data_IF_506941466963
#
_entry.id   IF_506941466963
#
_cell.length_a   1.000
_cell.length_b   1.000
_cell.length_c   1.000
_cell.angle_alpha   90.00
_cell.angle_beta   90.00
_cell.angle_gamma   90.00
#
_symmetry.space_group_name_H-M   'P 1'
#
loop_
_entity.id
_entity.type
_entity.pdbx_description
1 polymer ?
#
# COMPACT_ATOMS: atom_id res chain seq x y z
N UNK A 1 13.29 34.50 -25.64
CA UNK A 1 13.46 33.61 -24.75
C UNK A 1 13.82 31.73 -25.21
N UNK A 2 14.90 31.46 -25.74
CA UNK A 2 15.45 30.68 -26.48
C UNK A 2 15.49 29.54 -25.12
N UNK A 3 14.62 28.73 -25.49
CA UNK A 3 14.15 27.20 -24.94
C UNK A 3 15.19 26.29 -25.07
N UNK A 4 16.49 25.91 -24.16
CA UNK A 4 17.52 25.24 -24.32
C UNK A 4 16.80 23.40 -24.70
N UNK A 5 16.69 23.33 -25.71
CA UNK A 5 16.06 21.75 -26.20
C UNK A 5 17.13 20.59 -26.29
N UNK A 6 18.92 21.20 -26.46
CA UNK A 6 19.97 20.54 -25.79
C UNK A 6 19.76 19.47 -24.51
N UNK A 7 18.85 19.83 -23.64
CA UNK A 7 19.42 19.66 -22.24
C UNK A 7 18.41 18.91 -21.87
N UNK A 8 17.35 18.80 -22.62
CA UNK A 8 16.32 17.67 -22.58
C UNK A 8 16.73 16.43 -23.37
N UNK A 9 17.22 16.28 -24.55
CA UNK A 9 17.48 15.43 -24.94
C UNK A 9 18.68 14.41 -24.44
N UNK A 10 19.38 15.04 -23.90
CA UNK A 10 20.16 14.25 -23.03
C UNK A 10 19.45 13.63 -22.04
N UNK A 11 18.79 14.00 -21.08
CA UNK A 11 18.66 13.62 -20.40
C UNK A 11 17.18 12.57 -20.22
N UNK A 12 16.62 12.09 -21.81
CA UNK A 12 15.41 11.71 -22.25
C UNK A 12 16.73 10.51 -22.75
N UNK A 13 17.76 10.54 -23.34
CA UNK A 13 19.08 10.09 -23.52
C UNK A 13 19.40 8.82 -22.59
N UNK A 14 19.79 9.47 -21.36
CA UNK A 14 20.31 8.70 -19.95
C UNK A 14 18.74 7.85 -19.51
N UNK A 15 17.62 8.69 -19.77
CA UNK A 15 16.64 7.37 -18.91
C UNK A 15 15.99 6.68 -19.38
N UNK A 16 16.56 6.56 -21.01
CA UNK A 16 16.53 5.15 -22.10
C UNK A 16 17.75 4.33 -21.63
N UNK A 17 18.83 4.75 -21.60
CA UNK A 17 20.04 3.85 -21.29
C UNK A 17 19.74 3.30 -19.95
N UNK A 18 19.72 3.96 -18.84
CA UNK A 18 18.97 3.27 -17.90
C UNK A 18 17.60 2.09 -17.96
N UNK A 19 16.78 2.31 -18.65
CA UNK A 19 15.68 1.51 -18.77
C UNK A 19 16.23 0.47 -19.53
N UNK A 20 16.93 0.40 -20.49
CA UNK A 20 17.45 -0.35 -21.10
C UNK A 20 18.41 -1.32 -20.86
N UNK A 21 19.52 -1.15 -19.88
CA UNK A 21 20.24 -1.64 -19.28
C UNK A 21 19.71 -2.49 -17.75
N UNK A 22 18.94 -1.92 -17.43
CA UNK A 22 17.97 -2.84 -16.67
C UNK A 22 16.96 -3.83 -17.05
N UNK A 23 16.41 -3.90 -18.39
CA UNK A 23 15.93 -4.47 -19.09
C UNK A 23 16.43 -5.84 -19.57
N UNK A 24 18.14 -5.55 -20.08
CA UNK A 24 19.08 -6.69 -20.71
C UNK A 24 19.40 -7.43 -19.49
N UNK A 25 19.49 -7.29 -18.12
CA UNK A 25 20.51 -7.54 -17.32
C UNK A 25 18.74 -9.04 -16.76
N UNK A 26 17.70 -9.04 -16.86
CA UNK A 26 16.84 -9.24 -16.43
C UNK A 26 16.85 -10.96 -17.54
N UNK A 27 16.77 -11.04 -18.25
CA UNK A 27 17.01 -12.07 -19.56
C UNK A 27 17.49 -13.23 -19.14
N UNK A 28 18.46 -13.19 -18.51
CA UNK A 28 19.88 -14.38 -18.19
C UNK A 28 19.34 -15.31 -17.08
N UNK A 29 18.57 -15.22 -16.18
CA UNK A 29 18.23 -15.97 -15.20
C UNK A 29 17.21 -16.80 -15.49
N UNK A 30 17.67 -18.13 -16.55
CA UNK A 30 16.73 -19.17 -16.86
C UNK A 30 16.25 -20.46 -15.54
N UNK A 31 15.36 -20.87 -15.44
CA UNK A 31 15.15 -21.55 -14.60
C UNK A 31 16.08 -22.78 -13.50
N UNK A 32 15.88 -22.63 -12.37
CA UNK A 32 16.42 -23.71 -11.53
C UNK A 32 15.33 -23.82 -10.07
N UNK A 33 14.44 -24.91 -9.98
CA UNK A 33 13.59 -25.24 -9.50
C UNK A 33 14.62 -25.51 -8.03
N UNK A 34 14.18 -24.46 -7.10
CA UNK A 34 14.40 -24.59 -5.81
C UNK A 34 13.60 -25.32 -4.55
N UNK A 35 14.24 -25.99 -3.60
CA UNK A 35 13.34 -26.34 -3.08
C UNK A 35 12.29 -25.03 -1.31
N UNK A 36 10.90 -25.20 -1.73
CA UNK A 36 11.07 -24.08 -0.48
C UNK A 36 11.09 -24.19 0.31
N UNK A 37 11.44 -23.28 1.29
CA UNK A 37 11.93 -23.20 2.92
C UNK A 37 10.29 -23.14 3.60
N UNK A 38 10.33 -23.95 4.63
CA UNK A 38 9.29 -23.93 5.68
C UNK A 38 8.65 -22.58 6.41
N UNK A 39 8.50 -21.78 5.37
CA UNK A 39 7.52 -20.61 6.58
C UNK A 39 6.34 -20.47 6.18
N UNK A 40 5.61 -21.23 6.99
CA UNK A 40 4.18 -21.05 6.90
C UNK A 40 3.56 -20.07 7.03
N UNK A 41 2.45 -19.97 5.36
CA UNK A 41 1.78 -18.91 5.52
C UNK A 41 0.77 -19.22 5.28
N UNK A 42 0.17 -19.62 6.95
CA UNK A 42 -1.44 -19.86 6.90
C UNK A 42 -2.22 -18.80 7.13
N UNK A 43 -3.19 -18.68 6.28
CA UNK A 43 -3.88 -17.59 6.47
C UNK A 43 -4.80 -18.24 7.30
N UNK A 44 -5.47 -17.13 8.48
CA UNK A 44 -6.33 -17.89 9.77
C UNK A 44 -5.99 -18.70 10.07
N UNK A 45 -5.85 -18.79 11.28
CA UNK A 45 -5.88 -20.62 11.77
C UNK A 45 -7.00 -21.36 11.28
N UNK A 46 -7.34 -22.63 10.62
CA UNK A 46 -8.65 -23.18 10.54
C UNK A 46 -8.95 -23.76 11.54
N UNK A 47 -8.68 -23.59 12.77
CA UNK A 47 -9.01 -23.92 14.40
C UNK A 47 -10.04 -22.74 14.84
N UNK A 48 -10.01 -21.75 14.09
CA UNK A 48 -11.14 -20.86 14.12
C UNK A 48 -12.19 -20.66 13.11
N UNK A 49 -12.51 -21.88 12.25
CA UNK A 49 -13.27 -22.10 11.50
C UNK A 49 -14.50 -23.02 11.57
N UNK A 50 -16.07 -22.27 11.83
CA UNK A 50 -16.96 -23.05 12.02
C UNK A 50 -17.17 -23.50 10.73
N UNK A 51 -17.62 -24.92 10.35
CA UNK A 51 -18.23 -25.48 8.87
C UNK A 51 -19.55 -25.75 9.13
N UNK A 52 -20.10 -25.70 8.57
CA UNK A 52 -21.43 -26.47 8.83
C UNK A 52 -21.35 -27.16 6.78
N UNK A 53 -20.91 -26.76 5.75
CA UNK A 53 -20.86 -27.77 4.73
C UNK A 53 -19.39 -27.38 3.91
N UNK A 54 -19.05 -28.31 3.32
CA UNK A 54 -17.88 -28.22 2.33
C UNK A 54 -17.68 -26.95 1.77
N UNK A 55 -19.36 -26.17 1.55
CA UNK A 55 -18.72 -24.92 0.70
C UNK A 55 -19.79 -24.04 1.95
N UNK A 56 -20.21 -23.88 3.04
CA UNK A 56 -20.75 -23.61 4.08
C UNK A 56 -19.79 -23.18 4.99
N UNK A 57 -19.21 -22.19 5.57
CA UNK A 57 -18.35 -21.94 6.62
C UNK A 57 -18.24 -20.56 7.23
N UNK A 58 -17.70 -20.02 8.48
CA UNK A 58 -17.05 -18.99 8.49
C UNK A 58 -15.79 -19.01 9.39
N UNK A 59 -15.06 -18.41 9.53
CA UNK A 59 -13.62 -18.05 9.83
C UNK A 59 -13.47 -16.50 10.70
N UNK A 60 -12.66 -16.43 11.88
CA UNK A 60 -12.56 -16.01 12.77
C UNK A 60 -11.37 -15.40 13.03
N UNK A 61 -10.55 -14.23 12.71
CA UNK A 61 -9.56 -14.11 13.01
C UNK A 61 -8.74 -13.00 14.21
N UNK A 62 -7.51 -12.67 13.99
CA UNK A 62 -7.49 -10.98 14.44
C UNK A 62 -5.92 -10.90 14.18
N UNK A 63 -5.68 -9.72 14.33
CA UNK A 63 -4.40 -8.89 14.47
C UNK A 63 -3.63 -7.80 15.09
N UNK A 64 -2.78 -8.25 15.21
CA UNK A 64 -1.70 -6.32 16.19
C UNK A 64 -0.63 -6.46 15.91
N UNK A 65 -0.68 -4.79 15.84
CA UNK A 65 0.65 -4.18 15.21
C UNK A 65 0.93 -3.53 16.42
N UNK A 66 1.98 -3.34 17.53
CA UNK A 66 2.75 -2.19 17.66
C UNK A 66 4.13 -1.86 18.02
N UNK A 67 4.05 -0.57 18.01
CA UNK A 67 6.11 -0.10 17.85
C UNK A 67 5.98 0.49 19.00
N UNK A 68 7.77 0.49 19.81
CA UNK A 68 7.99 1.38 20.52
C UNK A 68 9.08 2.61 19.87
N UNK A 69 8.90 3.98 19.61
CA UNK A 69 9.63 4.62 18.92
C UNK A 69 10.63 5.41 19.58
N UNK A 70 11.33 5.85 19.59
CA UNK A 70 12.41 7.28 20.02
C UNK A 70 12.60 8.07 18.61
N UNK A 71 12.39 9.09 19.04
CA UNK A 71 11.98 9.93 17.65
C UNK A 71 13.08 11.38 18.03
N UNK A 72 14.16 11.60 17.06
CA UNK A 72 14.45 13.24 17.81
C UNK A 72 13.61 14.54 17.58
N UNK A 73 13.80 15.17 18.75
CA UNK A 73 12.65 16.57 18.94
C UNK A 73 13.56 17.67 17.90
N UNK A 74 12.97 18.66 17.63
CA UNK A 74 13.22 19.61 16.99
C UNK A 74 14.36 20.18 17.31
N UNK A 75 14.69 20.06 18.76
CA UNK A 75 16.47 20.58 19.30
C UNK A 75 17.05 19.69 18.94
N UNK A 76 17.06 18.57 17.86
CA UNK A 76 18.43 17.64 18.04
C UNK A 76 18.20 16.74 19.12
N UNK A 77 17.65 16.62 20.23
CA UNK A 77 17.75 15.34 21.19
C UNK A 77 16.78 14.33 20.88
N UNK A 78 16.80 13.18 21.38
CA UNK A 78 16.35 12.30 21.18
C UNK A 78 15.19 11.77 22.54
N UNK A 79 14.05 12.20 22.11
CA UNK A 79 13.01 12.35 23.48
C UNK A 79 12.78 10.90 23.57
N UNK A 80 12.25 10.71 25.27
CA UNK A 80 12.48 9.54 25.01
C UNK A 80 11.21 8.15 24.67
N UNK A 81 11.11 6.85 24.87
CA UNK A 81 10.51 6.07 23.98
C UNK A 81 8.46 6.34 24.21
N UNK A 82 7.93 6.56 23.46
CA UNK A 82 6.67 6.34 23.12
C UNK A 82 5.99 4.89 22.36
N UNK A 83 5.18 4.61 23.28
CA UNK A 83 5.04 3.02 22.67
C UNK A 83 3.49 3.77 21.96
N UNK A 84 3.52 2.95 20.81
CA UNK A 84 2.01 3.15 19.90
C UNK A 84 1.51 1.64 19.44
N UNK A 85 0.09 1.77 19.60
CA UNK A 85 -0.46 0.86 19.37
C UNK A 85 -0.81 1.08 17.50
N UNK A 86 -0.32 0.56 17.07
CA UNK A 86 -0.54 0.81 15.43
C UNK A 86 -1.31 0.64 14.28
N UNK A 87 -2.16 -0.98 15.22
CA UNK A 87 -3.53 -1.40 14.29
C UNK A 87 -3.59 -3.07 15.50
N UNK A 88 -4.93 -2.87 15.55
CA UNK A 88 -5.75 -4.03 16.10
C UNK A 88 -7.18 -4.21 15.49
N UNK A 89 -6.83 -5.51 14.92
CA UNK A 89 -7.59 -5.97 13.64
C UNK A 89 -8.33 -7.34 14.02
N UNK A 90 -9.84 -7.18 13.65
CA UNK A 90 -10.97 -8.51 14.01
C UNK A 90 -11.43 -9.15 12.53
N UNK A 91 -10.92 -10.11 11.94
CA UNK A 91 -11.33 -10.58 10.57
C UNK A 91 -12.80 -11.64 10.76
N UNK A 92 -13.40 -11.49 9.94
CA UNK A 92 -14.67 -12.20 9.64
C UNK A 92 -14.80 -12.62 8.28
N UNK A 93 -14.58 -13.68 7.70
CA UNK A 93 -15.00 -14.21 6.25
C UNK A 93 -15.60 -15.20 6.63
N UNK A 94 -16.99 -15.55 5.23
CA UNK A 94 -17.60 -16.41 5.54
C UNK A 94 -17.78 -17.20 4.31
N UNK A 95 -18.54 -18.07 3.54
CA UNK A 95 -18.73 -18.34 2.41
C UNK A 95 -20.20 -19.42 2.78
N UNK A 96 -21.04 -18.84 1.74
CA UNK A 96 -22.36 -19.16 1.77
C UNK A 96 -22.56 -20.72 0.86
N UNK A 97 -22.11 -20.28 -0.47
CA UNK A 97 -21.93 -21.18 -1.05
C UNK A 97 -20.19 -21.20 -1.96
N UNK A 98 -20.22 -21.99 -3.43
CA UNK A 98 -18.77 -21.79 -3.99
C UNK A 98 -18.34 -20.63 -4.78
N UNK A 99 -19.85 -19.57 -4.77
CA UNK A 99 -19.51 -18.05 -5.46
C UNK A 99 -20.29 -17.53 -4.34
N UNK A 100 -20.62 -17.37 -3.74
CA UNK A 100 -21.08 -16.21 -2.72
C UNK A 100 -20.18 -15.71 -1.01
N UNK A 101 -19.69 -15.31 -1.46
CA UNK A 101 -19.18 -15.08 -0.05
C UNK A 101 -18.66 -13.85 0.81
N UNK A 102 -18.39 -13.62 1.92
CA UNK A 102 -18.56 -11.55 2.37
C UNK A 102 -16.76 -12.23 3.05
N UNK A 103 -16.52 -10.37 3.53
CA UNK A 103 -15.54 -10.24 4.32
C UNK A 103 -15.94 -9.22 5.10
N UNK A 104 -15.90 -8.91 6.10
CA UNK A 104 -15.72 -7.95 7.06
C UNK A 104 -14.62 -7.78 8.35
N UNK A 105 -14.04 -6.73 8.00
CA UNK A 105 -12.64 -6.37 8.36
C UNK A 105 -12.77 -5.14 9.88
N UNK A 106 -12.90 -5.28 10.74
CA UNK A 106 -12.50 -3.78 11.54
C UNK A 106 -10.66 -3.60 11.85
N UNK A 107 -10.66 -2.70 12.02
CA UNK A 107 -9.71 -1.89 12.61
C UNK A 107 -9.97 -0.67 14.06
N UNK A 108 -8.87 -0.96 14.85
CA UNK A 108 -8.46 0.25 15.65
C UNK A 108 -8.20 1.32 14.99
N UNK A 109 -8.88 2.44 14.93
CA UNK A 109 -8.94 4.11 14.02
C UNK A 109 -8.25 4.69 15.54
N UNK A 110 -7.37 5.70 15.58
CA UNK A 110 -6.67 6.67 16.54
C UNK A 110 -6.78 5.64 18.01
N UNK A 111 -5.85 4.26 17.80
CA UNK A 111 -5.34 3.75 18.96
C UNK A 111 -4.18 4.68 19.76
N UNK A 112 -3.54 5.90 18.59
CA UNK A 112 -2.32 5.95 19.55
C UNK A 112 -2.91 7.56 19.67
N UNK A 113 -4.21 8.39 19.38
CA UNK A 113 -4.63 9.62 19.78
C UNK A 113 -4.80 10.29 20.86
N UNK A 114 -3.46 10.73 21.65
CA UNK A 114 -2.64 11.25 22.66
C UNK A 114 -3.22 12.71 23.15
N UNK A 115 -4.13 13.21 22.01
CA UNK A 115 -4.42 14.59 22.54
C UNK A 115 -4.64 15.39 24.00
N UNK A 116 -3.59 15.50 24.09
CA UNK A 116 -3.63 15.78 26.07
C UNK A 116 -4.69 16.93 26.01
N UNK A 117 -5.80 16.13 26.85
CA UNK A 117 -7.25 16.83 27.48
C UNK A 117 -7.82 16.00 27.17
N UNK A 118 -7.99 15.11 26.18
CA UNK A 118 -9.38 13.91 25.55
C UNK A 118 -8.97 12.73 26.23
N UNK A 119 -10.26 12.10 26.76
CA UNK A 119 -9.90 10.47 27.28
C UNK A 119 -9.32 9.93 25.59
N UNK A 120 -8.60 9.05 25.70
CA UNK A 120 -8.45 8.51 24.23
C UNK A 120 -9.22 7.46 24.46
N UNK A 121 -9.92 7.66 23.37
CA UNK A 121 -10.89 7.09 23.39
C UNK A 121 -10.52 5.77 21.98
N UNK A 122 -9.90 4.63 21.91
CA UNK A 122 -9.86 3.63 21.18
C UNK A 122 -11.30 3.32 20.39
N UNK A 123 -11.61 3.80 19.31
CA UNK A 123 -12.31 3.61 18.39
C UNK A 123 -11.95 2.51 17.54
N UNK A 124 -13.03 1.06 17.72
CA UNK A 124 -13.19 0.64 16.14
C UNK A 124 -14.07 0.76 15.37
N UNK A 125 -13.47 0.57 14.00
CA UNK A 125 -14.63 1.14 13.26
C UNK A 125 -14.29 0.27 12.02
N UNK A 126 -15.24 -0.19 11.02
CA UNK A 126 -15.55 -1.46 10.02
C UNK A 126 -14.50 -0.97 9.14
N UNK A 127 -13.50 -1.89 8.85
CA UNK A 127 -12.52 -0.94 7.58
C UNK A 127 -12.66 -1.72 6.43
N UNK A 128 -13.24 -3.13 6.23
CA UNK A 128 -13.90 -3.88 5.31
C UNK A 128 -15.31 -4.19 5.17
N UNK A 129 -16.15 -4.30 4.28
CA UNK A 129 -17.85 -5.20 4.32
C UNK A 129 -17.88 -5.37 2.79
N UNK A 130 -17.50 -6.26 2.64
CA UNK A 130 -17.45 -7.18 1.58
C UNK A 130 -18.38 -7.71 0.93
N UNK A 131 -19.29 -7.98 0.01
CA UNK A 131 -19.99 -9.07 -0.42
C UNK A 131 -19.26 -9.52 -1.77
N UNK A 132 -18.83 -10.93 -1.82
CA UNK A 132 -18.28 -11.52 -3.08
C UNK A 132 -19.02 -12.38 -3.51
N UNK A 133 -18.99 -11.74 -5.27
CA UNK A 133 -19.24 -13.18 -6.20
C UNK A 133 -18.51 -13.59 -7.03
N UNK A 134 -17.58 -15.11 -6.82
CA UNK A 134 -16.60 -15.19 -7.49
C UNK A 134 -17.26 -16.48 -7.99
N UNK A 135 -17.14 -16.12 -9.80
CA UNK A 135 -17.64 -17.09 -10.72
C UNK A 135 -16.48 -18.20 -11.17
N UNK A 136 -15.62 -17.46 -11.17
CA UNK A 136 -14.56 -18.40 -11.77
C UNK A 136 -12.94 -17.18 -11.99
N UNK A 137 -11.83 -17.95 -12.39
CA UNK A 137 -10.10 -17.36 -12.56
C UNK A 137 -10.36 -16.13 -13.43
N UNK A 138 -11.51 -15.80 -13.94
CA UNK A 138 -11.78 -14.62 -15.16
C UNK A 138 -12.56 -13.69 -15.14
N UNK A 139 -13.66 -13.66 -14.25
CA UNK A 139 -14.69 -12.52 -13.86
C UNK A 139 -15.30 -13.03 -12.54
N UNK A 140 -15.23 -12.36 -11.47
CA UNK A 140 -15.33 -12.10 -10.31
C UNK A 140 -16.19 -10.76 -10.05
N UNK A 141 -16.91 -10.55 -9.12
CA UNK A 141 -17.37 -9.39 -8.70
C UNK A 141 -17.64 -8.84 -7.31
N UNK A 142 -16.85 -7.83 -6.57
CA UNK A 142 -16.99 -7.71 -5.50
C UNK A 142 -18.18 -6.45 -4.86
N UNK A 143 -18.48 -6.28 -4.12
CA UNK A 143 -19.47 -4.75 -3.83
C UNK A 143 -19.38 -4.66 -2.45
N UNK A 144 -19.41 -3.55 -1.84
CA UNK A 144 -18.91 -2.94 -0.73
C UNK A 144 -18.29 -1.97 -0.19
N UNK A 145 -17.64 -1.56 0.65
CA UNK A 145 -16.45 -0.95 0.98
C UNK A 145 -15.26 -2.30 1.20
N UNK A 146 -14.29 -1.79 0.44
CA UNK A 146 -13.10 -2.63 0.12
C UNK A 146 -11.97 -1.59 -0.83
N UNK A 147 -10.44 -2.11 -0.68
CA UNK A 147 -9.17 -1.55 -1.50
C UNK A 147 -9.80 -1.07 -2.96
N UNK A 148 -9.99 0.49 -3.22
CA UNK A 148 -9.66 0.46 -4.78
C UNK A 148 -8.31 -0.03 -5.33
N UNK A 149 -8.30 -0.60 -6.38
CA UNK A 149 -7.48 -0.89 -7.47
C UNK A 149 -6.50 0.27 -7.36
N UNK A 150 -4.71 -0.16 -6.80
CA UNK A 150 -4.13 0.90 -7.10
C UNK A 150 -2.86 0.49 -6.86
N UNK A 151 -1.67 0.97 -6.65
CA UNK A 151 -0.45 0.27 -6.30
C UNK A 151 -0.07 -0.62 -5.33
N UNK A 152 0.35 -1.47 -5.01
CA UNK A 152 0.82 -2.65 -4.46
C UNK A 152 1.15 -2.69 -2.71
N UNK A 153 1.39 -1.36 -2.67
CA UNK A 153 1.58 -1.04 -1.28
C UNK A 153 0.05 -0.46 -0.27
N UNK A 154 -0.43 -0.11 -1.33
CA UNK A 154 -2.06 0.20 -0.69
C UNK A 154 -3.23 -1.35 -0.48
N UNK A 155 -2.71 -2.09 -1.83
CA UNK A 155 -3.60 -3.27 -1.87
C UNK A 155 -2.90 -4.08 -0.83
N UNK A 156 -1.71 -4.44 -0.61
CA UNK A 156 -1.75 -4.86 0.87
C UNK A 156 -1.42 -4.56 1.78
N UNK A 157 -2.12 -3.47 2.33
CA UNK A 157 -2.54 -3.44 3.87
C UNK A 157 -1.50 -3.28 4.85
N UNK A 158 -1.46 -3.00 5.86
CA UNK A 158 -0.52 -2.89 6.39
C UNK A 158 0.14 -4.39 7.25
N UNK A 159 -0.53 -5.35 7.26
CA UNK A 159 -0.21 -6.35 8.04
C UNK A 159 0.82 -7.04 6.55
N UNK A 160 0.35 -7.30 5.62
CA UNK A 160 1.21 -7.76 4.32
C UNK A 160 2.19 -6.78 3.85
N UNK A 161 2.95 -5.51 4.67
CA UNK A 161 4.10 -5.15 3.80
C UNK A 161 4.75 -5.53 4.68
N UNK A 162 6.29 -6.16 4.07
CA UNK A 162 7.43 -6.33 4.10
C UNK A 162 7.99 -5.61 5.57
N UNK A 163 7.68 -4.18 5.66
CA UNK A 163 8.24 -3.62 6.27
C UNK A 163 7.13 -2.92 7.19
N UNK A 164 7.62 -2.75 8.97
CA UNK A 164 6.31 -2.22 9.67
C UNK A 164 6.06 -1.01 9.01
N UNK A 165 6.43 -0.40 8.88
CA UNK A 165 5.99 1.48 8.47
C UNK A 165 5.61 1.21 7.17
N UNK A 166 4.36 0.78 7.13
CA UNK A 166 3.35 0.86 5.74
C UNK A 166 3.60 2.00 5.36
N UNK A 167 3.13 2.43 3.49
CA UNK A 167 2.66 3.84 3.30
C UNK A 167 2.96 4.75 3.56
N UNK A 168 4.19 4.55 2.51
CA UNK A 168 5.35 6.11 2.57
C UNK A 168 5.20 6.95 1.74
N UNK A 169 4.68 6.70 0.87
CA UNK A 169 3.80 7.38 -0.44
C UNK A 169 2.22 8.13 0.23
N UNK A 170 2.22 9.42 -0.54
CA UNK A 170 0.81 9.77 -0.23
C UNK A 170 -0.47 8.85 -0.94
N UNK A 171 -1.22 8.69 -0.02
CA UNK A 171 -2.35 7.58 -0.34
C UNK A 171 -2.94 8.46 -1.82
N UNK A 172 -3.54 7.20 -3.01
CA UNK A 172 -3.99 7.83 -3.87
C UNK A 172 -5.63 7.99 -3.75
N UNK A 173 -6.44 7.08 -3.19
CA UNK A 173 -7.88 6.49 -3.02
C UNK A 173 -7.33 6.70 -1.32
N UNK A 174 -7.75 8.02 -0.77
CA UNK A 174 -7.85 7.78 0.27
C UNK A 174 -9.31 7.42 0.74
N UNK A 175 -9.43 6.87 1.92
CA UNK A 175 -10.94 6.64 2.25
C UNK A 175 -11.35 7.88 2.11
N UNK A 176 -12.54 7.94 1.04
CA UNK A 176 -13.33 9.26 0.45
C UNK A 176 -14.32 9.26 1.43
N UNK A 177 -15.03 8.33 1.95
CA UNK A 177 -15.93 8.30 3.11
C UNK A 177 -15.40 9.29 4.48
N UNK A 178 -14.27 9.87 4.50
CA UNK A 178 -13.78 10.98 5.70
C UNK A 178 -14.04 11.66 5.21
N UNK A 179 -14.65 12.80 5.80
CA UNK A 179 -15.05 13.91 5.67
C UNK A 179 -13.42 15.33 5.45
N UNK A 180 -13.51 15.59 4.13
CA UNK A 180 -12.91 16.97 3.52
C UNK A 180 -12.52 17.66 4.75
N UNK A 181 -11.42 18.64 4.48
CA UNK A 181 -11.48 20.32 5.22
C UNK A 181 -10.48 19.57 6.26
N UNK A 182 -10.38 18.70 6.79
CA UNK A 182 -8.96 17.88 8.00
C UNK A 182 -7.89 17.20 7.59
N UNK A 183 -7.73 17.03 5.94
CA UNK A 183 -6.46 16.67 5.30
C UNK A 183 -6.71 15.03 5.62
N UNK A 184 -7.94 14.44 5.71
CA UNK A 184 -7.93 12.78 6.02
C UNK A 184 -8.01 12.00 4.88
N UNK A 185 -6.59 12.21 4.35
CA UNK A 185 -6.19 11.11 3.93
C UNK A 185 -6.98 9.72 4.44
N UNK A 186 -7.59 8.84 4.07
CA UNK A 186 -8.73 7.77 4.06
C UNK A 186 -7.75 6.87 4.63
N UNK A 187 -8.24 6.14 5.17
CA UNK A 187 -7.06 5.01 6.32
C UNK A 187 -7.43 3.69 4.99
N UNK A 188 -5.95 3.62 4.71
CA UNK A 188 -5.95 2.71 3.54
C UNK A 188 -6.25 2.12 2.65
N UNK A 189 -6.45 3.49 1.92
CA UNK A 189 -7.13 2.94 0.45
C UNK A 189 -8.66 2.13 0.30
N UNK A 190 -9.46 2.46 1.02
CA UNK A 190 -10.66 1.98 1.05
C UNK A 190 -11.76 2.95 0.73
N UNK A 191 -12.62 2.25 -0.38
CA UNK A 191 -13.50 3.23 -0.30
C UNK A 191 -14.85 2.15 -0.80
N UNK A 192 -16.50 3.07 -0.85
CA UNK A 192 -17.69 2.17 -0.96
C UNK A 192 -17.66 1.99 -2.31
N UNK A 193 -17.94 1.32 -2.95
CA UNK A 193 -17.80 0.86 -4.31
C UNK A 193 -18.29 -1.21 -5.00
N UNK A 194 -17.95 -0.92 -6.13
CA UNK A 194 -17.98 -2.10 -7.14
C UNK A 194 -16.55 -2.59 -7.94
N UNK A 195 -16.14 -3.62 -7.63
CA UNK A 195 -14.96 -4.05 -8.28
C UNK A 195 -14.96 -5.21 -9.03
N UNK A 196 -14.92 -4.85 -10.63
CA UNK A 196 -14.96 -6.14 -11.17
C UNK A 196 -13.51 -6.80 -11.67
N UNK A 197 -13.06 -7.65 -10.99
CA UNK A 197 -11.55 -8.46 -11.27
C UNK A 197 -11.78 -9.76 -11.90
N UNK A 198 -10.64 -10.01 -12.49
CA UNK A 198 -10.20 -11.26 -13.26
C UNK A 198 -8.68 -11.96 -13.79
N UNK A 199 -8.10 -12.97 -13.67
CA UNK A 199 -6.85 -13.44 -14.25
C UNK A 199 -7.16 -13.90 -15.23
N UNK A 200 -6.10 -13.26 -16.45
CA UNK A 200 -6.15 -13.93 -18.07
C UNK A 200 -4.69 -14.97 -17.98
N UNK A 201 -4.95 -15.84 -18.84
CA UNK A 201 -3.40 -16.69 -19.09
C UNK A 201 -3.12 -15.96 -20.65
N UNK A 202 -2.64 -15.06 -21.14
CA UNK A 202 -2.39 -15.06 -22.49
C UNK A 202 -1.99 -16.24 -23.36
N UNK A 203 -2.29 -16.90 -24.35
CA UNK A 203 -1.57 -17.85 -24.72
C UNK A 203 -0.35 -17.17 -25.62
N UNK A 204 -0.16 -16.03 -26.18
CA UNK A 204 0.93 -15.56 -26.94
C UNK A 204 2.29 -15.18 -26.23
N UNK A 205 1.86 -14.78 -24.86
CA UNK A 205 2.79 -14.57 -23.88
C UNK A 205 2.75 -15.66 -22.91
N UNK A 206 3.76 -15.85 -22.53
CA UNK A 206 3.87 -16.61 -21.04
C UNK A 206 3.74 -16.13 -19.84
N UNK A 207 3.06 -16.30 -18.94
CA UNK A 207 2.50 -15.69 -17.81
C UNK A 207 1.17 -15.48 -17.39
N UNK A 208 0.57 -14.61 -16.43
CA UNK A 208 -0.61 -14.44 -15.80
C UNK A 208 -0.90 -12.65 -15.84
N UNK A 209 -2.28 -12.59 -16.64
CA UNK A 209 -2.43 -10.95 -16.55
C UNK A 209 -3.78 -11.05 -15.71
N UNK A 210 -3.42 -10.17 -14.49
CA UNK A 210 -4.55 -9.74 -13.74
C UNK A 210 -5.22 -8.27 -14.45
N UNK A 211 -6.21 -8.39 -14.01
CA UNK A 211 -7.27 -7.10 -14.21
C UNK A 211 -8.20 -6.94 -12.83
N UNK A 212 -8.72 -5.61 -12.47
CA UNK A 212 -9.41 -5.17 -11.41
C UNK A 212 -9.42 -3.68 -12.03
N UNK A 213 -10.77 -3.52 -12.19
CA UNK A 213 -11.81 -2.38 -12.40
C UNK A 213 -13.02 -1.86 -11.45
N UNK A 214 -13.00 -0.82 -11.19
CA UNK A 214 -14.57 -0.52 -10.34
C UNK A 214 -14.20 0.58 -10.60
N UNK A 215 -16.19 1.53 -9.87
CA UNK A 215 -16.31 2.64 -9.63
C UNK A 215 -16.74 2.46 -8.27
N UNK A 216 -16.59 3.71 -7.37
CA UNK A 216 -16.20 3.85 -5.95
C UNK A 216 -17.13 5.05 -5.76
N UNK A 217 -17.71 5.30 -4.46
CA UNK A 217 -17.98 6.75 -4.05
C UNK A 217 -17.00 8.17 -4.54
N UNK A 218 -15.95 7.74 -4.01
CA UNK A 218 -14.94 8.42 -3.72
C UNK A 218 -15.08 9.46 -3.07
N UNK A 219 -14.79 11.10 -3.60
CA UNK A 219 -14.94 12.24 -2.31
C UNK A 219 -15.90 12.53 -2.51
N UNK A 220 -17.05 12.53 -1.39
CA UNK A 220 -17.98 13.43 -0.88
C UNK A 220 -17.71 14.75 -0.53
N UNK A 221 -18.80 15.51 -0.98
CA UNK A 221 -19.41 16.79 -0.75
C UNK A 221 -20.22 17.36 0.02
N UNK A 222 -20.33 18.07 0.95
CA UNK A 222 -21.85 18.25 1.56
C UNK A 222 -22.54 19.54 0.80
N UNK A 223 -23.49 19.92 0.75
CA UNK A 223 -24.37 21.08 -0.33
C UNK A 223 -24.26 21.84 0.03
N UNK A 224 -22.54 22.62 1.28
CA UNK A 224 -22.09 23.63 1.36
C UNK A 224 -20.63 24.33 1.10
N UNK A 225 -20.03 22.83 0.88
CA UNK A 225 -18.81 22.65 0.94
C UNK A 225 -18.23 21.30 0.57
N UNK A 226 -17.05 21.58 -0.36
CA UNK A 226 -16.22 20.68 -1.19
C UNK A 226 -16.66 21.03 -2.35
N UNK A 227 -15.64 20.42 -3.10
CA UNK A 227 -15.65 20.08 -4.75
C UNK A 227 -16.27 19.61 -5.72
N UNK A 228 -17.27 18.17 -4.82
CA UNK A 228 -17.71 17.47 -5.83
C UNK A 228 -19.60 17.29 -5.58
N UNK A 229 -20.04 18.76 -6.11
CA UNK A 229 -21.52 18.82 -5.67
C UNK A 229 -22.20 18.38 -6.71
N UNK A 230 -21.84 17.76 -7.68
CA UNK A 230 -22.36 17.15 -8.67
C UNK A 230 -22.56 15.57 -8.58
N UNK A 231 -22.28 14.86 -7.48
CA UNK A 231 -21.92 13.47 -7.25
C UNK A 231 -21.59 12.20 -8.04
N UNK A 232 -20.01 13.27 -8.31
CA UNK A 232 -19.63 12.46 -9.17
C UNK A 232 -18.36 11.56 -8.57
N UNK A 233 -18.37 10.10 -9.28
CA UNK A 233 -18.13 8.97 -8.66
C UNK A 233 -16.35 8.74 -9.12
N UNK A 234 -15.65 8.08 -8.42
CA UNK A 234 -14.34 7.63 -8.80
C UNK A 234 -14.48 6.66 -8.96
N UNK A 235 -13.53 6.48 -10.78
CA UNK A 235 -13.41 5.04 -11.09
C UNK A 235 -11.92 4.81 -11.25
N UNK A 236 -11.50 3.71 -10.88
CA UNK A 236 -10.19 3.38 -10.97
C UNK A 236 -9.90 1.96 -11.89
N UNK A 237 -9.12 1.86 -12.01
CA UNK A 237 -8.82 0.24 -13.04
C UNK A 237 -6.86 0.21 -12.68
N UNK A 238 -6.97 -1.61 -12.64
CA UNK A 238 -5.20 -1.76 -12.01
C UNK A 238 -4.98 -2.56 -13.09
N UNK A 239 -3.77 -3.01 -13.93
CA UNK A 239 -3.56 -4.28 -14.74
C UNK A 239 -2.27 -4.68 -14.05
N UNK A 240 -1.98 -6.09 -13.93
CA UNK A 240 -0.76 -6.64 -13.23
C UNK A 240 -0.21 -7.71 -14.28
N UNK A 241 0.52 -7.75 -14.73
CA UNK A 241 1.35 -8.81 -15.45
C UNK A 241 2.34 -9.36 -14.44
N UNK A 242 2.35 -10.92 -14.20
CA UNK A 242 3.28 -11.66 -13.76
C UNK A 242 3.64 -12.77 -14.65
N UNK A 243 5.13 -12.14 -15.10
CA UNK A 243 6.38 -12.91 -15.84
C UNK A 243 6.60 -14.43 -15.27
N UNK A 244 6.84 -14.33 -14.09
CA UNK A 244 7.06 -16.29 -13.44
C UNK A 244 5.49 -16.11 -12.97
N UNK A 245 6.04 -16.77 -11.52
CA UNK A 245 5.20 -17.66 -10.74
C UNK A 245 3.53 -16.38 -10.94
N UNK A 246 2.50 -16.73 -10.51
CA UNK A 246 1.70 -15.42 -10.32
C UNK A 246 1.37 -15.65 -8.63
N UNK A 247 1.01 -14.52 -8.08
CA UNK A 247 0.75 -14.14 -6.62
C UNK A 247 0.06 -14.72 -6.34
N UNK A 248 -0.44 -15.19 -5.24
CA UNK A 248 -1.07 -15.93 -4.18
C UNK A 248 -1.93 -15.35 -3.33
N UNK A 249 -2.85 -14.17 -3.85
CA UNK A 249 -3.54 -13.27 -3.16
C UNK A 249 -4.97 -13.75 -3.39
N UNK A 250 -5.83 -13.48 -2.08
CA UNK A 250 -7.23 -12.86 -2.69
C UNK A 250 -7.80 -12.09 -3.00
N UNK A 251 -8.27 -12.47 -4.32
CA UNK A 251 -8.26 -11.49 -5.26
C UNK A 251 -7.85 -10.88 -5.76
N UNK A 252 -7.77 -9.23 -5.85
CA UNK A 252 -6.71 -8.80 -7.00
C UNK A 252 -5.98 -8.23 -5.28
N UNK A 253 -5.68 -8.22 -4.84
CA UNK A 253 -5.25 -7.44 -3.38
C UNK A 253 -3.99 -8.48 -3.75
N UNK A 254 -2.60 -7.82 -2.98
CA UNK A 254 -1.13 -7.71 -3.59
C UNK A 254 -0.76 -8.11 -1.61
N UNK A 255 0.51 -8.63 -1.89
CA UNK A 255 1.42 -8.62 -0.67
C UNK A 255 2.58 -8.20 -1.17
N UNK A 256 4.02 -7.85 -0.21
CA UNK A 256 5.01 -6.62 -0.48
C UNK A 256 6.20 -8.09 -0.53
N UNK A 257 5.85 -9.57 -0.10
CA UNK A 257 6.74 -10.28 -0.44
C UNK A 257 5.94 -11.72 -0.20
N UNK A 258 6.37 -13.02 -0.39
CA UNK A 258 5.83 -14.59 -0.22
C UNK A 258 7.06 -14.99 0.18
N UNK A 259 7.94 -14.20 1.02
CA UNK A 259 8.96 -15.12 1.81
C UNK A 259 9.60 -16.14 0.66
N UNK A 260 9.60 -16.20 -0.01
CA UNK A 260 9.98 -17.37 -1.50
C UNK A 260 8.63 -18.79 -1.43
N UNK A 261 7.69 -18.58 -0.86
CA UNK A 261 6.87 -19.79 -0.79
C UNK A 261 5.93 -19.46 -2.71
N UNK A 262 5.96 -18.54 -3.21
CA UNK A 262 5.15 -18.30 -4.52
C UNK A 262 6.38 -18.72 -4.98
N UNK A 263 7.34 -19.05 -4.72
CA UNK A 263 8.62 -19.18 -5.94
C UNK A 263 9.10 -18.21 -6.57
N UNK A 264 9.53 -17.76 -7.39
CA UNK A 264 10.00 -16.78 -8.62
C UNK A 264 9.21 -15.73 -9.33
N UNK A 265 9.50 -14.75 -8.25
CA UNK A 265 7.91 -14.30 -8.88
C UNK A 265 8.61 -12.70 -9.83
N UNK A 266 8.20 -12.03 -10.63
CA UNK A 266 7.98 -10.90 -11.04
C UNK A 266 6.95 -10.40 -11.74
N UNK A 267 6.91 -9.63 -11.06
CA UNK A 267 5.00 -8.94 -10.92
C UNK A 267 5.42 -7.37 -11.68
N UNK A 268 4.75 -6.98 -12.44
CA UNK A 268 4.40 -5.19 -12.75
C UNK A 268 2.88 -4.99 -13.00
N UNK A 269 2.95 -3.76 -12.23
CA UNK A 269 1.81 -3.34 -12.69
C UNK A 269 1.68 -1.88 -12.77
N UNK A 270 0.06 -1.39 -14.03
CA UNK A 270 0.04 -0.07 -14.10
C UNK A 270 -1.48 0.18 -13.34
N UNK A 271 -2.04 1.11 -12.65
CA UNK A 271 -3.40 1.88 -12.09
C UNK A 271 -3.28 3.07 -12.76
N UNK A 272 -4.75 3.26 -12.52
CA UNK A 272 -5.15 5.02 -12.79
C UNK A 272 -6.49 4.85 -12.07
N UNK A 273 -6.45 6.09 -12.41
CA UNK A 273 -7.85 6.86 -11.92
C UNK A 273 -8.32 8.15 -12.00
N UNK A 274 -9.82 8.26 -11.77
CA UNK A 274 -10.58 9.40 -11.81
C UNK A 274 -11.18 9.91 -11.16
N UNK A 275 -11.52 11.17 -10.79
CA UNK A 275 -12.65 11.77 -10.33
C UNK A 275 -13.31 13.35 -10.41
N UNK A 276 -14.11 13.57 -11.41
CA UNK A 276 -14.20 14.58 -11.51
C UNK A 276 -14.67 15.80 -10.32
N UNK A 277 -14.32 16.85 -10.58
CA UNK A 277 -14.33 17.59 -9.10
C UNK A 277 -13.68 16.31 -7.87
N UNK A 278 -12.53 16.00 -7.78
CA UNK A 278 -12.02 15.00 -6.64
C UNK A 278 -11.66 15.68 -5.91
N UNK A 279 -10.90 17.29 -6.37
CA UNK A 279 -10.02 17.86 -5.56
C UNK A 279 -10.01 19.43 -5.24
N UNK A 280 -9.79 20.32 -4.42
CA UNK A 280 -9.86 21.58 -4.47
C UNK A 280 -10.89 21.75 -3.19
N UNK A 281 -11.91 23.15 -3.71
CA UNK A 281 -12.73 23.44 -2.48
C UNK A 281 -14.38 23.84 -3.33
N UNK A 282 -15.39 24.30 -2.67
CA UNK A 282 -16.43 24.75 -3.29
C UNK A 282 -16.04 25.83 -4.31
N UNK A 283 -15.19 26.50 -4.45
CA UNK A 283 -15.25 27.96 -5.13
C UNK A 283 -14.13 27.33 -6.04
N UNK A 284 -13.17 26.40 -5.94
CA UNK A 284 -11.79 26.00 -6.55
C UNK A 284 -12.01 24.96 -6.82
N UNK A 285 -12.74 24.55 -7.91
CA UNK A 285 -12.95 23.19 -7.92
C UNK A 285 -11.76 22.35 -9.25
N UNK A 286 -11.41 21.24 -8.74
CA UNK A 286 -10.64 20.70 -10.07
C UNK A 286 -10.85 19.16 -10.07
N UNK A 287 -10.03 18.40 -10.90
CA UNK A 287 -10.41 17.01 -11.18
C UNK A 287 -9.22 16.09 -10.75
N UNK A 288 -9.48 15.51 -10.51
CA UNK A 288 -8.40 14.45 -10.08
C UNK A 288 -7.95 13.73 -10.92
N UNK A 289 -6.88 13.35 -11.21
CA UNK A 289 -6.78 12.09 -11.88
C UNK A 289 -5.31 11.24 -11.02
N UNK A 290 -5.20 10.05 -11.17
CA UNK A 290 -4.23 9.54 -10.75
C UNK A 290 -3.73 8.54 -11.51
N UNK A 291 -1.95 8.33 -11.58
CA UNK A 291 -1.18 6.84 -12.83
C UNK A 291 -0.58 6.86 -11.16
N UNK A 292 -0.57 5.13 -11.04
CA UNK A 292 0.37 4.00 -10.24
C UNK A 292 1.43 3.27 -10.91
N UNK A 293 2.17 2.88 -10.53
CA UNK A 293 2.89 1.87 -11.07
C UNK A 293 3.99 1.07 -10.11
N UNK A 294 3.87 -0.17 -10.22
CA UNK A 294 4.59 -0.94 -9.45
C UNK A 294 5.61 -2.18 -9.94
N UNK A 295 6.40 -2.49 -9.10
CA UNK A 295 7.19 -4.23 -9.30
C UNK A 295 7.30 -4.64 -8.11
N UNK A 296 7.17 -5.90 -8.33
CA UNK A 296 7.34 -7.15 -7.23
C UNK A 296 8.40 -7.93 -7.87
N UNK A 297 9.37 -7.77 -7.13
CA UNK A 297 10.41 -9.22 -7.98
C UNK A 297 11.27 -9.91 -6.83
N UNK A 298 10.81 -11.42 -6.62
CA UNK A 298 11.14 -12.04 -5.21
C UNK A 298 11.83 -13.46 -5.86
N UNK A 299 12.93 -13.73 -5.85
CA UNK A 299 14.14 -14.60 -6.23
C UNK A 299 14.18 -15.44 -4.80
N UNK A 300 14.28 -17.36 -5.23
CA UNK A 300 14.43 -17.54 -4.16
C UNK A 300 15.90 -18.48 -5.27
N UNK A 301 16.49 -18.13 -3.94
CA UNK A 301 18.16 -18.15 -4.78
C UNK A 301 18.64 -19.96 -4.68
N UNK A 302 19.64 -20.75 -5.63
CA UNK A 302 19.86 -21.73 -5.67
C UNK A 302 20.75 -22.13 -4.26
N UNK A 303 20.51 -23.46 -4.15
CA UNK A 303 21.47 -23.86 -3.31
C UNK A 303 20.96 -23.20 -1.26
N UNK A 304 20.11 -23.02 -1.22
CA UNK A 304 19.82 -22.80 0.09
C UNK A 304 20.49 -21.39 0.19
N UNK A 305 20.54 -20.18 -0.49
CA UNK A 305 21.27 -19.28 -0.04
C UNK A 305 20.30 -18.28 0.44
N UNK A 306 19.12 -18.15 0.59
CA UNK A 306 17.87 -17.40 1.21
C UNK A 306 17.02 -17.18 -0.34
N UNK A 307 15.97 -16.01 0.30
CA UNK A 307 14.98 -15.43 -0.41
C UNK A 307 16.00 -13.69 -0.65
N UNK A 308 15.87 -13.24 -2.17
CA UNK A 308 15.91 -12.22 -2.07
C UNK A 308 14.61 -11.36 -2.28
N UNK A 309 14.17 -10.21 -2.14
CA UNK A 309 12.72 -9.26 -2.68
C UNK A 309 13.20 -8.44 -3.12
N UNK A 310 12.52 -7.43 -3.89
CA UNK A 310 12.68 -6.18 -4.26
C UNK A 310 10.85 -5.23 -4.50
N UNK A 311 10.55 -4.54 -3.85
CA UNK A 311 9.30 -3.47 -4.06
C UNK A 311 9.61 -2.54 -4.59
N UNK A 312 9.11 -1.87 -5.66
CA UNK A 312 9.72 -0.44 -6.44
C UNK A 312 7.59 0.11 -6.88
N UNK A 313 7.46 0.91 -6.49
CA UNK A 313 6.49 1.90 -6.89
C UNK A 313 6.39 3.14 -7.17
N UNK A 314 5.67 3.96 -7.84
CA UNK A 314 5.58 4.81 -8.55
C UNK A 314 4.30 5.62 -8.66
N UNK A 315 3.90 6.95 -7.97
CA UNK A 315 2.74 7.69 -8.04
C UNK A 315 2.71 8.66 -8.83
N UNK A 316 1.91 9.16 -9.73
CA UNK A 316 1.68 10.34 -10.34
C UNK A 316 0.08 10.97 -9.79
N UNK A 317 0.42 12.01 -9.09
CA UNK A 317 -1.13 12.49 -8.96
C UNK A 317 -1.18 14.26 -9.91
N UNK A 318 -2.55 14.29 -10.00
CA UNK A 318 -2.58 15.70 -11.02
C UNK A 318 -3.88 15.96 -10.46
N UNK A 319 -3.96 17.16 -9.56
CA UNK A 319 -4.90 17.56 -8.96
C UNK A 319 -5.20 19.27 -9.36
N UNK A 320 -4.89 19.68 -10.16
CA UNK A 320 -4.72 20.75 -10.71
C UNK A 320 -5.26 22.25 -9.90
N UNK A 321 -5.57 22.07 -9.00
CA UNK A 321 -6.45 23.31 -8.13
C UNK A 321 -5.56 24.51 -7.95
N UNK A 322 -6.14 25.48 -7.93
CA UNK A 322 -5.37 26.76 -7.95
C UNK A 322 -4.62 27.20 -6.92
N UNK A 323 -4.00 28.17 -6.59
CA UNK A 323 -3.05 27.93 -5.30
C UNK A 323 -4.46 28.57 -4.27
N UNK A 324 -5.32 29.63 -4.53
CA UNK A 324 -6.33 29.99 -3.63
C UNK A 324 -7.47 28.88 -3.17
N UNK A 325 -7.47 27.76 -3.86
CA UNK A 325 -7.96 26.75 -3.20
C UNK A 325 -7.33 26.34 -1.62
N UNK A 326 -5.85 26.60 -1.39
CA UNK A 326 -5.33 26.21 0.25
C UNK A 326 -5.68 27.04 1.10
N UNK A 327 -6.77 28.53 0.52
CA UNK A 327 -7.37 29.18 1.88
C UNK A 327 -8.66 29.51 2.13
N UNK A 328 -9.30 28.38 1.05
CA UNK A 328 -10.32 27.54 1.22
C UNK A 328 -10.42 26.63 2.46
N UNK A 329 -11.22 26.90 3.63
CA UNK A 329 -11.59 26.03 4.56
C UNK A 329 -12.67 24.82 4.39
N UNK A 330 -13.31 24.39 2.79
CA UNK A 330 -13.69 23.30 2.85
C UNK A 330 -12.56 22.78 1.31
N UNK A 331 -11.20 22.98 1.24
CA UNK A 331 -10.32 22.53 0.68
C UNK A 331 -10.27 21.13 0.76
N UNK A 332 -10.28 20.23 -0.10
CA UNK A 332 -9.95 18.54 -0.07
C UNK A 332 -8.69 19.08 -1.12
N UNK A 333 -7.67 19.30 -0.88
CA UNK A 333 -5.96 19.91 -0.99
C UNK A 333 -5.23 18.44 -1.19
N UNK A 334 -5.76 17.62 -1.56
CA UNK A 334 -4.74 16.40 -1.81
C UNK A 334 -3.22 17.13 -2.30
N UNK A 335 -2.57 15.80 -1.95
CA UNK A 335 -1.63 15.73 -2.70
C UNK A 335 -1.87 16.07 -4.50
N UNK A 336 -0.55 16.54 -4.75
CA UNK A 336 -0.47 17.10 -6.49
C UNK A 336 1.27 16.82 -6.70
N UNK A 337 1.57 15.89 -7.14
CA UNK A 337 2.98 15.71 -7.91
C UNK A 337 3.32 14.57 -7.87
N UNK A 338 4.42 13.82 -7.98
CA UNK A 338 5.24 12.60 -7.81
C UNK A 338 5.74 12.27 -6.90
N UNK A 339 5.82 10.72 -6.22
CA UNK A 339 6.59 9.99 -5.65
C UNK A 339 6.56 8.73 -5.79
N UNK A 340 7.60 8.15 -5.03
CA UNK A 340 7.97 6.44 -5.41
C UNK A 340 8.88 6.54 -4.33
N UNK A 341 8.98 4.86 -3.92
CA UNK A 341 9.51 4.19 -2.99
C UNK A 341 10.60 2.81 -3.49
N UNK A 342 11.33 2.21 -3.09
CA UNK A 342 12.22 1.18 -3.66
C UNK A 342 12.55 0.50 -2.19
N UNK A 343 12.09 -0.83 -2.13
CA UNK A 343 12.69 -1.78 -0.60
C UNK A 343 13.35 -2.48 -1.65
N UNK A 344 14.42 -2.93 -0.92
CA UNK A 344 15.42 -4.20 -0.89
C UNK A 344 15.06 -5.07 0.41
N UNK A 345 15.04 -6.37 0.23
CA UNK A 345 15.13 -7.19 1.52
C UNK A 345 15.82 -8.62 1.18
N UNK A 346 16.70 -9.52 2.23
CA UNK A 346 17.36 -10.18 1.81
C UNK A 346 16.96 -11.14 3.13
N UNK A 347 16.36 -12.18 2.86
CA UNK A 347 15.91 -13.36 3.80
C UNK A 347 16.83 -14.58 3.94
N UNK A 348 17.77 -14.53 5.24
CA UNK A 348 18.41 -15.62 5.24
C UNK A 348 18.42 -16.72 5.73
N UNK A 349 18.64 -18.36 4.93
CA UNK A 349 18.46 -19.29 4.59
C UNK A 349 17.67 -19.62 6.14
N UNK A 350 18.57 -19.85 6.54
CA UNK A 350 18.71 -20.37 8.12
C UNK A 350 18.49 -19.73 9.19
N UNK A 351 17.17 -20.88 9.76
CA UNK A 351 16.67 -20.40 10.98
C UNK A 351 17.29 -20.23 12.24
N UNK A 352 17.35 -18.99 13.00
CA UNK A 352 18.33 -18.98 14.57
C UNK A 352 17.17 -18.71 15.71
N UNK A 353 17.07 -19.43 16.41
CA UNK A 353 16.40 -19.52 17.57
C UNK A 353 14.61 -19.72 16.79
N UNK A 354 13.30 -19.17 17.14
CA UNK A 354 12.19 -19.68 16.26
C UNK A 354 11.99 -18.73 14.99
N UNK A 355 13.10 -18.19 13.89
CA UNK A 355 12.68 -17.27 12.84
C UNK A 355 13.99 -17.28 12.36
N UNK A 356 13.95 -16.19 11.37
CA UNK A 356 14.86 -15.93 10.54
C UNK A 356 14.91 -14.43 9.96
N UNK A 357 16.26 -14.05 9.70
CA UNK A 357 16.42 -12.50 9.55
C UNK A 357 16.42 -11.94 8.54
N UNK A 358 15.85 -11.13 8.31
CA UNK A 358 15.78 -10.11 7.02
C UNK A 358 16.10 -8.75 7.07
N UNK A 359 17.81 -8.26 6.85
CA UNK A 359 17.63 -6.90 6.86
C UNK A 359 17.28 -6.60 5.19
N UNK A 360 17.18 -4.67 5.77
CA UNK A 360 16.50 -3.83 4.62
C UNK A 360 16.88 -3.08 4.54
N UNK A 361 16.48 -2.38 3.34
CA UNK A 361 16.86 -1.13 2.96
C UNK A 361 15.78 -0.52 2.08
N UNK A 362 15.63 0.51 2.30
CA UNK A 362 14.13 1.16 1.51
C UNK A 362 14.35 2.84 1.59
N UNK A 363 14.21 3.45 0.16
CA UNK A 363 14.17 5.16 -0.01
C UNK A 363 13.00 5.30 -0.45
N UNK A 364 12.73 6.34 0.00
CA UNK A 364 11.11 7.04 -0.53
C UNK A 364 11.58 8.41 -0.86
N UNK A 365 10.91 8.94 -2.28
CA UNK A 365 11.04 10.68 -2.22
C UNK A 365 9.66 10.75 -3.04
N UNK A 366 9.13 11.80 -2.58
CA UNK A 366 8.03 12.36 -2.46
C UNK A 366 8.62 13.69 -3.33
N UNK A 367 7.83 14.42 -3.92
CA UNK A 367 8.10 15.41 -5.13
C UNK A 367 7.04 16.12 -5.39
N UNK A 368 6.12 16.86 -4.32
CA UNK A 368 5.23 17.55 -4.01
C UNK A 368 4.99 19.08 -5.22
N UNK A 369 4.38 19.46 -5.82
CA UNK A 369 4.17 20.77 -7.14
C UNK A 369 4.51 22.02 -6.47
N UNK A 370 4.30 22.08 -5.29
CA UNK A 370 4.42 23.42 -4.74
C UNK A 370 4.66 23.58 -3.37
N UNK A 371 5.56 22.35 -3.00
CA UNK A 371 6.12 22.72 -1.83
C UNK A 371 7.36 21.85 -1.94
N UNK A 372 8.31 21.67 -0.50
CA UNK A 372 9.69 21.40 -0.96
C UNK A 372 9.52 19.29 -1.09
N UNK A 373 10.50 19.13 -1.67
CA UNK A 373 10.52 17.46 -1.42
C UNK A 373 11.08 16.79 -0.51
N UNK A 374 10.21 15.74 -0.18
CA UNK A 374 10.47 14.57 1.24
C UNK A 374 11.38 13.52 0.49
N UNK A 375 12.39 13.73 1.34
CA UNK A 375 13.04 12.15 1.56
C UNK A 375 13.41 11.20 2.45
N UNK A 376 13.35 10.45 2.54
CA UNK A 376 13.54 8.98 3.28
C UNK A 376 14.33 7.85 2.95
N UNK A 377 15.69 7.75 4.06
CA UNK A 377 16.01 6.39 4.20
C UNK A 377 15.75 5.60 5.64
N UNK A 378 15.67 4.16 5.15
CA UNK A 378 14.93 3.58 6.31
C UNK A 378 15.85 1.92 6.32
N UNK A 379 16.72 1.78 7.07
CA UNK A 379 17.14 0.64 7.25
C UNK A 379 16.89 -0.01 8.39
N UNK A 380 16.54 -1.63 8.21
CA UNK A 380 15.93 -2.23 9.13
C UNK A 380 16.31 -3.86 9.37
N UNK A 381 16.57 -4.38 10.24
CA UNK A 381 15.95 -5.64 10.23
C UNK A 381 14.61 -6.63 10.65
N UNK A 382 14.30 -7.52 9.94
CA UNK A 382 12.93 -8.37 10.66
C UNK A 382 13.67 -9.69 10.78
N UNK A 383 12.83 -9.72 12.11
CA UNK A 383 13.20 -11.59 12.41
C UNK A 383 11.79 -12.14 12.10
N UNK A 384 11.18 -12.69 11.25
CA UNK A 384 10.24 -13.43 10.73
C UNK A 384 10.50 -15.19 11.47
N UNK A 385 9.24 -14.48 11.91
CA UNK A 385 8.99 -16.10 12.74
C UNK A 385 7.84 -16.99 12.00
N UNK A 386 7.19 -16.55 11.62
CA UNK A 386 5.85 -17.01 11.16
C UNK A 386 5.43 -15.88 10.15
N UNK A 387 6.07 -15.69 8.96
CA UNK A 387 5.54 -15.10 7.60
C UNK A 387 4.97 -13.52 8.02
N UNK A 388 3.67 -13.10 7.45
CA UNK A 388 3.04 -11.99 8.18
C UNK A 388 2.42 -12.63 9.41
N UNK A 389 2.41 -13.61 10.33
CA UNK A 389 1.52 -14.24 11.28
C UNK A 389 2.70 -13.62 12.28
N UNK A 390 3.53 -13.67 12.88
CA UNK A 390 4.20 -13.10 13.11
C UNK A 390 5.73 -13.00 12.99
N UNK A 391 6.11 -11.51 13.47
CA UNK A 391 7.22 -11.27 13.26
C UNK A 391 7.74 -9.33 13.89
N UNK A 392 9.08 -9.72 14.62
CA UNK A 392 9.61 -8.50 15.23
C UNK A 392 10.53 -7.82 14.04
N UNK A 393 10.28 -6.29 14.25
CA UNK A 393 11.44 -5.66 13.65
C UNK A 393 12.00 -4.57 13.97
N UNK A 394 13.31 -3.95 14.20
CA UNK A 394 13.92 -2.84 14.18
C UNK A 394 14.26 -2.22 13.33
N UNK A 395 14.38 -0.49 13.51
CA UNK A 395 15.05 -0.12 11.88
C UNK A 395 14.96 1.56 12.52
N UNK A 396 15.10 1.94 11.75
CA UNK A 396 16.04 3.07 12.05
C UNK A 396 15.44 3.86 10.40
N UNK A 397 15.21 5.57 10.99
CA UNK A 397 14.64 6.28 9.42
C UNK A 397 15.28 7.69 9.83
N UNK A 398 15.65 8.27 8.40
CA UNK A 398 16.05 8.96 8.63
C UNK A 398 15.54 10.09 7.18
N UNK A 399 14.91 11.12 7.88
CA UNK A 399 14.46 11.83 6.79
C UNK A 399 13.38 13.03 7.37
N UNK A 400 12.32 13.46 6.31
CA UNK A 400 11.36 14.32 6.40
C UNK A 400 9.80 13.40 6.72
N UNK A 401 9.72 13.04 7.88
CA UNK A 401 8.69 12.09 8.43
C UNK A 401 7.75 11.81 8.78
N UNK A 402 7.56 13.50 7.84
CA UNK A 402 5.84 14.58 7.15
C UNK A 402 5.51 13.96 6.18
N UNK A 403 6.23 13.26 5.51
CA UNK A 403 5.78 12.46 4.18
C UNK A 403 4.69 11.84 3.90
N UNK A 404 3.53 11.42 4.72
CA UNK A 404 2.36 10.50 4.77
C UNK A 404 2.04 12.07 5.24
N UNK A 405 1.97 13.31 5.87
CA UNK A 405 1.26 14.26 6.46
C UNK A 405 0.54 14.83 5.04
N UNK A 406 -0.37 15.53 5.14
CA UNK A 406 -1.42 16.63 4.81
C UNK A 406 -0.35 18.01 4.19
N UNK A 407 0.40 18.23 4.64
CA UNK A 407 1.11 19.24 4.86
C UNK A 407 1.95 19.54 3.46
N UNK A 408 1.16 19.69 1.88
CA UNK A 408 1.80 19.71 0.90
C UNK A 408 1.47 21.27 0.51
N UNK A 409 1.02 22.03 1.08
CA UNK A 409 0.79 23.27 1.24
C UNK A 409 1.86 23.63 0.06
N UNK A 410 1.35 25.14 -0.26
CA UNK A 410 2.44 26.00 -0.85
C UNK A 410 3.70 26.66 0.11
N UNK A 411 4.50 26.65 -0.56
CA UNK A 411 6.24 27.37 0.46
C UNK A 411 6.14 26.43 1.72
N UNK A 412 5.38 25.20 2.15
CA UNK A 412 5.69 23.88 3.36
C UNK A 412 7.08 23.59 3.01
N UNK A 413 7.91 23.34 3.98
CA UNK A 413 8.83 22.74 4.14
C UNK A 413 9.04 21.84 4.96
N UNK A 414 9.84 20.97 4.43
CA UNK A 414 9.74 19.39 5.73
C UNK A 414 11.41 19.57 6.62
N UNK A 415 11.05 18.86 7.58
CA UNK A 415 12.43 19.05 8.40
C UNK A 415 12.96 17.40 8.55
N UNK A 416 13.89 16.89 8.42
CA UNK A 416 14.66 15.58 8.27
C UNK A 416 14.90 15.14 10.24
N UNK A 417 14.22 14.38 10.15
CA UNK A 417 14.20 13.93 11.55
C UNK A 417 14.95 11.84 11.89
N UNK A 418 15.68 12.32 12.89
CA UNK A 418 16.11 10.99 13.24
C UNK A 418 14.61 9.98 14.04
N UNK A 419 14.40 8.65 13.74
CA UNK A 419 13.58 7.70 14.26
C UNK A 419 13.96 6.37 14.31
N UNK A 420 14.41 5.66 15.32
CA UNK A 420 14.10 4.77 15.68
C UNK A 420 12.90 3.82 16.50
N UNK A 421 13.15 2.45 15.67
CA UNK A 421 11.86 1.85 15.97
C UNK A 421 12.05 0.42 16.58
N UNK A 422 11.33 0.13 17.55
CA UNK A 422 11.37 -1.30 17.13
C UNK A 422 9.45 -1.69 17.61
N UNK A 423 9.35 -2.80 16.79
CA UNK A 423 7.89 -3.53 16.32
C UNK A 423 7.66 -4.64 16.74
N UNK A 424 6.24 -5.32 16.49
CA UNK A 424 5.90 -6.49 16.35
C UNK A 424 4.52 -6.66 15.91
N UNK A 425 4.43 -7.15 15.14
CA UNK A 425 3.17 -8.07 14.28
C UNK A 425 2.89 -9.17 14.53
N UNK A 426 1.45 -9.59 15.09
CA UNK A 426 0.84 -11.07 15.71
C UNK A 426 -0.20 -10.82 14.76
N UNK A 427 -0.97 -11.96 14.11
CA UNK A 427 -2.03 -11.88 13.58
C UNK A 427 -2.48 -13.57 13.49
N UNK A 428 -3.98 -14.20 13.53
CA UNK A 428 -4.15 -15.03 13.58
C UNK A 428 -5.42 -15.08 12.61
#
# INVERSE_FOLDING_TARGET
MKIDTDNLQTKAQRANFFLLSMLSGIFYFAAFQASAMDVSMKPISDKLKVQSSETRWIKLGAGYRGSGLWTENLNGNLNGGNYSNDNARIYLNGQFNEHLKFEVNTDCFFCNNTSAGDNPRMSYNVLDAIAKFEYNRYFNIWGGRMLVPTERGELSGPFFQATHDAFKTPFFSQDFSTKFGNGGAGRYGRDDGVTFWGNLEPKIVPGTLGYAMGVYRGLESTNTAGPNQGGSVLTAARVTYNFLNPEKNPGYYTSSTYYGKAGDILAMAFGMSYQKNGAGSLAHRSDFLGFTGDLLFEKVLPRNLGVFTTNAEYKQFYANYSTAAFSDKDCFCMFDGKSWTVTGLYMFPTKIGIGHFQPYGRFTSIQPNRSSNREEIEAGLNYIIDGFNARVSAYYQHGDLLMKGLNYAPGVTGQALDVFKISFQLQI
#
